data_IF_188979163319
#
_entry.id   IF_188979163319
#
_cell.length_a   1.000
_cell.length_b   1.000
_cell.length_c   1.000
_cell.angle_alpha   90.00
_cell.angle_beta   90.00
_cell.angle_gamma   90.00
#
_symmetry.space_group_name_H-M   'P 1'
#
loop_
_entity.id
_entity.type
_entity.pdbx_description
1 polymer ?
#
# COMPACT_ATOMS: atom_id res chain seq x y z
N UNK A 1 -13.85 2.50 2.51
CA UNK A 1 -13.65 3.12 3.87
C UNK A 1 -15.18 2.86 4.91
N UNK A 2 -16.01 2.10 4.17
CA UNK A 2 -17.39 2.65 4.84
C UNK A 2 -17.96 1.44 5.83
N UNK A 3 -16.86 0.72 6.15
CA UNK A 3 -16.12 -0.38 7.57
C UNK A 3 -15.52 0.08 8.52
N UNK A 4 -14.89 1.30 8.75
CA UNK A 4 -14.34 0.91 10.02
C UNK A 4 -14.99 1.80 11.40
N UNK A 5 -15.80 0.91 11.94
CA UNK A 5 -16.27 1.94 12.89
C UNK A 5 -15.63 1.46 14.36
N UNK A 6 -15.13 0.35 14.48
CA UNK A 6 -15.04 -0.49 15.45
C UNK A 6 -13.06 -0.50 15.77
N UNK A 7 -12.33 -0.45 14.32
CA UNK A 7 -10.63 -0.91 14.41
C UNK A 7 -10.19 0.24 14.70
N UNK A 8 -9.18 -0.10 15.17
CA UNK A 8 -8.12 0.94 16.41
C UNK A 8 -6.36 0.64 15.40
N UNK A 9 -5.43 1.61 15.56
CA UNK A 9 -4.52 0.87 14.59
C UNK A 9 -3.13 1.27 16.08
N UNK A 10 -2.69 1.00 15.96
CA UNK A 10 -1.45 0.63 16.84
C UNK A 10 -0.30 1.19 16.25
N UNK A 11 0.43 1.51 16.61
CA UNK A 11 2.02 1.45 15.86
C UNK A 11 3.44 0.88 17.04
N UNK A 12 3.82 0.38 16.43
CA UNK A 12 5.20 -0.45 17.02
C UNK A 12 5.99 0.62 17.40
N UNK A 13 6.74 0.33 18.08
CA UNK A 13 8.60 1.03 18.34
C UNK A 13 9.04 2.05 17.01
N UNK A 14 8.92 2.77 16.25
CA UNK A 14 9.80 3.40 15.37
C UNK A 14 11.46 3.01 15.49
N UNK A 15 12.16 2.43 15.02
CA UNK A 15 13.61 2.28 14.61
C UNK A 15 13.90 2.71 13.52
N UNK A 16 14.35 4.19 13.52
CA UNK A 16 14.83 4.95 12.64
C UNK A 16 16.11 5.75 13.26
N UNK A 17 17.04 6.30 12.89
CA UNK A 17 17.85 7.31 13.11
C UNK A 17 17.42 8.54 12.45
N UNK A 18 17.83 10.10 13.24
CA UNK A 18 17.29 11.03 12.55
C UNK A 18 17.67 11.72 11.55
N UNK A 19 18.71 10.60 10.61
CA UNK A 19 19.42 10.75 9.04
C UNK A 19 18.85 9.93 8.33
N UNK A 20 17.80 9.25 9.05
CA UNK A 20 17.42 8.38 8.19
C UNK A 20 16.43 9.22 7.31
N UNK A 21 16.13 8.59 5.46
CA UNK A 21 15.43 9.34 4.95
C UNK A 21 14.60 8.57 4.38
N UNK A 22 14.62 6.97 4.61
CA UNK A 22 13.64 6.34 4.45
C UNK A 22 13.77 5.21 5.17
N UNK A 23 12.08 4.86 5.91
CA UNK A 23 11.93 4.02 7.42
C UNK A 23 10.78 3.25 6.91
N UNK A 24 10.73 2.44 7.77
CA UNK A 24 9.27 1.18 7.73
C UNK A 24 8.67 1.50 8.96
N UNK A 25 7.46 2.27 9.27
CA UNK A 25 6.76 2.37 9.90
C UNK A 25 5.90 1.47 10.38
N UNK A 26 5.98 0.35 11.52
CA UNK A 26 5.29 -0.69 11.91
C UNK A 26 3.42 0.01 12.24
N UNK A 27 2.67 -0.82 11.87
CA UNK A 27 1.53 -0.94 12.95
C UNK A 27 0.59 -1.97 12.33
N UNK A 28 -0.65 -2.51 13.37
CA UNK A 28 -1.15 -3.66 13.56
C UNK A 28 -2.87 -2.77 13.44
N UNK A 29 -3.35 -3.08 12.88
CA UNK A 29 -5.13 -2.94 12.67
C UNK A 29 -6.07 -3.60 13.55
N UNK A 30 -6.71 -2.99 14.82
CA UNK A 30 -6.96 -4.04 15.53
C UNK A 30 -8.93 -3.93 16.08
N UNK A 31 -9.38 -5.10 15.66
CA UNK A 31 -11.19 -5.28 15.74
C UNK A 31 -11.21 -6.07 16.30
N UNK A 32 -12.65 -6.66 16.13
CA UNK A 32 -13.06 -7.94 16.67
C UNK A 32 -12.53 -9.39 16.54
N UNK A 33 -11.43 -8.95 15.60
CA UNK A 33 -10.72 -10.44 15.23
C UNK A 33 -9.58 -10.39 15.27
N UNK A 34 -8.60 -11.04 14.59
CA UNK A 34 -7.41 -11.03 14.91
C UNK A 34 -6.97 -9.93 13.95
N UNK A 35 -5.76 -9.30 14.88
CA UNK A 35 -4.95 -8.36 14.69
C UNK A 35 -4.28 -8.34 13.17
N UNK A 36 -4.44 -7.35 12.32
CA UNK A 36 -4.12 -7.21 10.57
C UNK A 36 -2.74 -6.60 10.79
N UNK A 37 -1.18 -7.44 10.56
CA UNK A 37 -0.22 -6.75 10.65
C UNK A 37 -0.34 -5.46 9.09
N UNK A 38 -0.06 -4.55 9.41
CA UNK A 38 -0.26 -2.97 8.41
C UNK A 38 1.13 -1.97 8.30
N UNK A 39 2.25 -2.75 7.67
CA UNK A 39 3.26 -1.81 8.03
C UNK A 39 3.49 -0.63 6.60
N UNK A 40 4.12 -0.03 6.59
CA UNK A 40 4.32 1.22 5.86
C UNK A 40 6.17 1.47 5.20
N UNK A 41 6.36 1.41 3.85
CA UNK A 41 7.25 2.03 3.28
C UNK A 41 7.30 3.51 3.74
N UNK A 42 8.22 4.73 3.83
CA UNK A 42 7.93 5.81 3.78
C UNK A 42 9.23 6.48 3.34
N UNK A 43 9.31 7.58 2.71
CA UNK A 43 10.26 8.30 2.33
C UNK A 43 10.37 9.59 2.58
N UNK A 44 11.20 10.23 2.60
CA UNK A 44 11.06 11.72 3.12
C UNK A 44 11.70 12.47 2.33
N UNK A 45 10.81 13.36 1.40
CA UNK A 45 10.75 14.36 0.44
C UNK A 45 10.59 15.88 0.81
N UNK A 46 10.94 16.80 -0.27
CA UNK A 46 10.95 17.95 -0.04
C UNK A 46 9.84 18.64 1.21
N UNK A 47 8.83 18.12 0.60
CA UNK A 47 7.73 18.51 1.18
C UNK A 47 7.11 17.66 2.36
N UNK A 48 8.10 16.80 2.21
CA UNK A 48 7.38 15.73 4.02
C UNK A 48 7.98 14.64 4.02
N UNK A 49 7.48 13.51 4.43
CA UNK A 49 7.06 12.09 4.91
C UNK A 49 5.92 11.85 4.21
N UNK A 50 5.96 10.64 2.64
CA UNK A 50 5.33 9.94 2.16
C UNK A 50 5.90 8.82 1.93
N UNK A 51 4.29 8.00 2.15
CA UNK A 51 3.96 6.12 2.10
C UNK A 51 4.10 5.94 0.60
N UNK A 52 4.99 5.42 0.51
CA UNK A 52 5.03 4.46 -1.21
C UNK A 52 5.26 3.41 -1.59
N UNK A 53 4.81 2.75 -0.02
CA UNK A 53 4.51 1.36 -0.20
C UNK A 53 4.01 0.60 0.81
N UNK A 54 3.09 -0.34 1.06
CA UNK A 54 2.68 -1.19 1.91
C UNK A 54 2.53 -2.73 1.88
N UNK A 55 2.66 -3.14 3.80
CA UNK A 55 2.71 -4.00 3.91
C UNK A 55 1.41 -4.59 4.44
N UNK A 56 0.36 -5.90 3.68
CA UNK A 56 -0.60 -6.14 4.57
C UNK A 56 -0.01 -8.04 4.56
N UNK A 57 -0.48 -8.26 5.96
CA UNK A 57 0.46 -9.66 5.95
C UNK A 57 1.16 -10.10 5.49
N UNK A 58 2.71 -9.30 5.69
CA UNK A 58 4.08 -9.85 5.06
C UNK A 58 4.29 -9.86 3.52
N UNK A 59 3.04 -9.33 3.12
CA UNK A 59 3.14 -9.00 1.62
C UNK A 59 2.85 -7.63 0.93
N UNK A 60 4.34 -7.04 0.73
CA UNK A 60 4.60 -5.78 0.08
C UNK A 60 4.01 -5.38 -1.65
N UNK A 61 2.83 -4.42 -1.22
CA UNK A 61 2.07 -4.43 -2.65
C UNK A 61 2.70 -4.13 -3.96
N UNK A 62 3.80 -2.87 -3.68
CA UNK A 62 4.43 -2.62 -4.50
C UNK A 62 5.33 -3.64 -5.54
N UNK A 63 6.12 -4.85 -4.67
CA UNK A 63 6.40 -6.14 -5.33
C UNK A 63 5.54 -6.62 -5.71
N UNK A 64 3.99 -6.77 -5.13
CA UNK A 64 3.48 -8.14 -6.20
C UNK A 64 2.86 -7.01 -7.48
N UNK A 65 2.44 -6.01 -7.02
CA UNK A 65 2.19 -5.12 -8.27
C UNK A 65 3.23 -5.17 -9.46
N UNK A 66 4.43 -5.61 -9.38
CA UNK A 66 5.42 -5.53 -10.24
C UNK A 66 5.80 -6.08 -10.94
N UNK A 67 5.12 -6.93 -10.96
CA UNK A 67 5.12 -8.45 -11.29
C UNK A 67 4.30 -8.77 -12.14
N UNK A 68 3.09 -8.23 -11.52
CA UNK A 68 1.96 -8.14 -12.98
C UNK A 68 1.92 -6.67 -13.72
N UNK A 69 2.65 -6.00 -13.57
CA UNK A 69 2.71 -5.01 -14.43
C UNK A 69 4.14 -5.00 -15.62
N UNK A 70 5.01 -6.17 -15.32
CA UNK A 70 5.81 -6.38 -15.58
C UNK A 70 5.30 -7.24 -16.72
N UNK A 71 4.49 -8.80 -16.20
CA UNK A 71 3.49 -9.13 -17.27
C UNK A 71 2.63 -8.59 -18.27
N UNK A 72 1.60 -7.25 -18.05
CA UNK A 72 1.34 -6.82 -18.66
C UNK A 72 2.17 -5.63 -19.84
N UNK A 73 3.11 -5.06 -19.34
CA UNK A 73 3.75 -4.46 -20.06
C UNK A 73 5.06 -5.31 -21.46
N UNK A 74 5.48 -6.90 -20.86
CA UNK A 74 5.82 -7.03 -21.68
C UNK A 74 4.88 -8.36 -23.02
N UNK A 75 3.74 -7.72 -22.61
CA UNK A 75 2.60 -8.17 -23.21
C UNK A 75 2.19 -7.47 -24.41
N UNK A 76 1.59 -6.22 -23.87
CA UNK A 76 0.89 -5.25 -24.27
C UNK A 76 1.88 -3.79 -24.30
N UNK A 77 2.77 -3.53 -23.76
CA UNK A 77 3.66 -2.06 -23.72
C UNK A 77 3.13 -1.72 -22.60
N UNK A 78 3.69 -0.48 -22.60
CA UNK A 78 3.66 0.63 -21.18
C UNK A 78 1.64 1.26 -21.39
N UNK A 79 1.55 1.21 -22.61
CA UNK A 79 -0.13 1.66 -22.88
C UNK A 79 -0.82 0.61 -22.31
N UNK A 80 -0.79 -0.20 -22.99
CA UNK A 80 -1.46 -1.46 -22.48
C UNK A 80 -1.57 -1.22 -21.37
N UNK A 81 -0.95 -1.35 -20.15
CA UNK A 81 -0.95 -1.27 -18.86
C UNK A 81 -1.37 -0.48 -18.64
N UNK A 82 -1.79 0.85 -18.82
CA UNK A 82 -2.59 2.07 -18.82
C UNK A 82 -3.84 1.84 -18.78
N UNK A 83 -3.99 1.38 -20.09
CA UNK A 83 -5.86 1.16 -20.14
C UNK A 83 -6.05 -0.12 -19.15
N UNK A 84 -4.99 -1.08 -19.18
CA UNK A 84 -5.99 -2.41 -18.13
C UNK A 84 -6.00 -1.34 -16.64
N UNK A 85 -5.16 -1.04 -15.85
CA UNK A 85 -5.41 0.10 -14.91
C UNK A 85 -6.76 1.07 -14.86
N UNK A 86 -6.95 1.27 -16.08
CA UNK A 86 -8.07 2.28 -16.54
C UNK A 86 -9.48 1.34 -16.02
N UNK A 87 -9.22 0.51 -16.78
CA UNK A 87 -10.87 -0.33 -16.94
C UNK A 87 -10.33 -0.65 -15.30
N UNK A 88 -9.73 -1.38 -14.41
CA UNK A 88 -9.76 -1.54 -13.29
C UNK A 88 -10.15 -0.64 -11.96
N UNK A 89 -10.12 0.27 -12.65
CA UNK A 89 -10.19 1.55 -11.67
C UNK A 89 -11.92 1.74 -12.07
N UNK A 90 -12.30 1.75 -12.91
CA UNK A 90 -13.64 1.81 -13.07
C UNK A 90 -14.37 0.78 -12.59
N UNK A 91 -14.31 -0.43 -12.76
CA UNK A 91 -14.71 -1.23 -11.64
C UNK A 91 -15.03 -1.23 -10.27
N UNK A 92 -13.93 -0.98 -10.25
CA UNK A 92 -13.99 -1.01 -8.58
C UNK A 92 -14.63 0.59 -7.95
N UNK A 93 -15.00 1.55 -8.99
CA UNK A 93 -15.89 2.49 -8.55
C UNK A 93 -17.02 1.77 -8.71
N UNK A 94 -17.62 1.37 -10.12
CA UNK A 94 -18.79 0.62 -9.59
C UNK A 94 -19.37 -0.67 -8.75
N UNK A 95 -18.52 -0.64 -8.19
CA UNK A 95 -19.14 -1.49 -6.09
C UNK A 95 -18.59 -0.98 -5.00
N UNK A 96 -18.77 0.56 -5.39
CA UNK A 96 -18.57 1.45 -4.04
C UNK A 96 -19.91 2.42 -3.82
N UNK A 97 -20.43 2.42 -4.89
CA UNK A 97 -21.99 3.17 -5.44
C UNK A 97 -23.49 2.73 -5.03
#
# INVERSE_FOLDING_TARGET
LGEVKDQTVTFRPLRARPEDTEVVVRSEVRGRGEPIQLDYRVEKMADGWKIYDLNVLGIWLVETYRTQFSQEINARGIDGLIAALAQRNKSNTGKTG
#
